data_IF_857449348294
#
_entry.id   IF_857449348294
#
_cell.length_a   1.000
_cell.length_b   1.000
_cell.length_c   1.000
_cell.angle_alpha   90.00
_cell.angle_beta   90.00
_cell.angle_gamma   90.00
#
_symmetry.space_group_name_H-M   'P 1'
#
loop_
_entity.id
_entity.type
_entity.pdbx_description
1 polymer ?
#
# COMPACT_ATOMS: atom_id res chain seq x y z
N UNK A 1 38.68 -0.54 16.59
CA UNK A 1 37.78 -0.63 16.84
C UNK A 1 36.44 -0.65 15.96
N UNK A 2 37.02 0.03 14.86
CA UNK A 2 36.07 0.20 13.89
C UNK A 2 36.20 -0.53 12.34
N UNK A 3 37.34 -1.03 12.62
CA UNK A 3 37.61 -1.68 11.58
C UNK A 3 36.96 -2.94 10.86
N UNK A 4 37.07 -4.10 12.40
CA UNK A 4 35.96 -4.82 11.70
C UNK A 4 34.41 -4.35 11.71
N UNK A 5 34.20 -3.63 12.55
CA UNK A 5 33.27 -3.20 12.47
C UNK A 5 33.21 -1.95 11.48
N UNK A 6 34.10 -1.20 10.88
CA UNK A 6 33.83 -0.64 9.57
C UNK A 6 33.45 -1.77 8.22
N UNK A 7 34.14 -2.98 9.09
CA UNK A 7 34.02 -3.99 7.44
C UNK A 7 32.61 -4.52 7.45
N UNK A 8 31.63 -4.79 8.53
CA UNK A 8 30.70 -5.16 8.85
C UNK A 8 29.75 -4.14 9.01
N UNK A 9 30.16 -2.73 8.76
CA UNK A 9 29.26 -1.71 8.53
C UNK A 9 29.21 -1.83 7.46
N UNK A 10 30.30 -1.93 5.93
CA UNK A 10 29.99 -2.06 5.02
C UNK A 10 28.62 -3.02 4.74
N UNK A 11 28.98 -4.00 4.79
CA UNK A 11 28.29 -5.52 4.78
C UNK A 11 26.81 -4.93 4.81
N UNK A 12 26.69 -4.02 6.57
CA UNK A 12 25.00 -4.10 6.72
C UNK A 12 24.76 -3.25 5.84
N UNK A 13 25.15 -2.11 5.79
CA UNK A 13 24.81 -1.11 4.73
C UNK A 13 24.47 -1.66 3.85
N UNK A 14 25.31 -2.24 3.16
CA UNK A 14 24.95 -2.43 1.71
C UNK A 14 23.55 -3.58 1.96
N UNK A 15 23.21 -4.27 3.11
CA UNK A 15 22.49 -4.95 2.78
C UNK A 15 21.03 -4.15 3.54
N UNK A 16 20.66 -2.81 4.35
CA UNK A 16 20.38 -1.98 4.94
C UNK A 16 19.39 -1.30 3.36
N UNK A 17 20.49 -1.24 2.75
CA UNK A 17 19.85 -0.29 1.37
C UNK A 17 19.18 -1.07 0.56
N UNK A 18 19.08 -2.54 0.27
CA UNK A 18 18.97 -3.81 -0.25
C UNK A 18 17.51 -4.22 0.17
N UNK A 19 17.51 -3.90 1.63
CA UNK A 19 15.88 -4.23 2.36
C UNK A 19 15.39 -2.45 2.63
N UNK A 20 15.75 -1.60 2.57
CA UNK A 20 15.00 -0.42 2.08
C UNK A 20 14.10 -0.88 0.82
N UNK A 21 14.98 -1.29 0.21
CA UNK A 21 14.22 -1.19 -1.16
C UNK A 21 12.72 -1.89 -1.62
N UNK A 22 13.23 -3.03 -0.93
CA UNK A 22 12.11 -4.22 -0.59
C UNK A 22 11.14 -3.85 0.48
N UNK A 23 11.78 -2.87 1.68
CA UNK A 23 10.80 -2.62 2.64
C UNK A 23 9.27 -2.09 2.10
N UNK A 24 9.88 -1.34 1.28
CA UNK A 24 7.87 -0.33 0.81
C UNK A 24 7.05 -1.34 -0.13
N UNK A 25 7.54 -2.48 -0.73
CA UNK A 25 6.61 -3.11 -1.32
C UNK A 25 6.40 -4.23 -0.47
N UNK A 26 4.84 -4.41 -0.10
CA UNK A 26 3.93 -5.21 1.13
C UNK A 26 2.89 -5.68 0.16
N UNK A 27 3.32 -7.37 -0.74
CA UNK A 27 2.53 -7.71 -1.39
C UNK A 27 1.18 -8.18 -0.58
N UNK A 28 -0.06 -7.89 -0.84
CA UNK A 28 -1.44 -8.08 -0.25
C UNK A 28 -0.97 -9.69 -0.53
N UNK A 29 -1.42 -9.87 1.10
CA UNK A 29 -1.54 -11.81 0.68
C UNK A 29 -3.20 -12.06 0.49
N UNK A 30 -2.82 -13.03 -0.56
CA UNK A 30 -4.27 -13.61 -1.28
C UNK A 30 -5.76 -13.60 -0.52
N UNK A 31 -5.99 -13.79 0.90
CA UNK A 31 -6.96 -14.52 1.18
C UNK A 31 -7.26 -12.75 1.93
N UNK A 32 -6.50 -11.82 2.50
CA UNK A 32 -7.20 -10.61 2.51
C UNK A 32 -7.91 -9.96 1.68
N UNK A 33 -7.11 -9.72 0.12
CA UNK A 33 -7.26 -9.39 -0.99
C UNK A 33 -8.76 -10.04 -1.62
N UNK A 34 -9.20 -11.54 -1.69
CA UNK A 34 -10.09 -12.22 -1.64
C UNK A 34 -11.32 -11.58 -0.93
N UNK A 35 -11.11 -11.42 0.11
CA UNK A 35 -12.28 -10.88 1.44
C UNK A 35 -12.76 -9.47 1.08
N UNK A 36 -11.72 -8.42 0.55
CA UNK A 36 -12.14 -7.10 0.35
C UNK A 36 -13.37 -6.95 -0.59
N UNK A 37 -12.20 -8.07 -2.05
CA UNK A 37 -13.00 -8.08 -3.23
C UNK A 37 -14.24 -8.82 -3.24
N UNK A 38 -14.58 -9.88 -2.48
CA UNK A 38 -15.98 -10.56 -2.59
C UNK A 38 -16.73 -8.93 -2.39
N UNK A 39 -16.88 -8.35 -1.37
CA UNK A 39 -17.33 -6.85 -1.13
C UNK A 39 -17.27 -6.16 -1.70
N UNK A 40 -15.77 -5.81 -2.53
CA UNK A 40 -15.80 -4.24 -3.09
C UNK A 40 -15.96 -4.32 -4.51
N UNK A 41 -15.58 -6.06 -5.23
CA UNK A 41 -15.56 -6.21 -6.89
C UNK A 41 -14.88 -5.36 -7.26
N UNK A 42 -13.23 -5.23 -7.02
CA UNK A 42 -12.34 -4.29 -7.63
C UNK A 42 -12.25 -4.62 -9.15
N UNK A 43 -12.09 -3.57 -9.58
CA UNK A 43 -11.56 -3.17 -11.11
C UNK A 43 -10.41 -2.86 -11.83
N UNK A 44 -9.52 -1.99 -10.82
CA UNK A 44 -8.06 -1.66 -10.54
C UNK A 44 -7.51 -1.45 -9.83
N UNK A 45 -6.17 -2.05 -9.81
CA UNK A 45 -4.98 -2.19 -9.19
C UNK A 45 -4.17 -0.82 -9.95
N UNK A 46 -3.92 0.18 -9.13
CA UNK A 46 -2.81 0.94 -9.59
C UNK A 46 -1.33 1.04 -8.95
N UNK A 47 -1.35 0.38 -8.25
CA UNK A 47 0.24 0.24 -7.64
C UNK A 47 0.78 -0.89 -7.35
N UNK A 48 0.79 -1.55 -9.17
CA UNK A 48 1.07 -3.35 -9.24
C UNK A 48 1.99 -3.80 -10.08
N UNK A 49 2.55 -4.81 -10.31
CA UNK A 49 3.87 -5.63 -10.82
C UNK A 49 2.83 -6.40 -12.06
N UNK A 50 3.71 -6.81 -13.12
CA UNK A 50 2.88 -7.63 -13.87
C UNK A 50 2.60 -8.89 -13.44
N UNK A 51 3.25 -9.14 -12.04
CA UNK A 51 4.03 -10.65 -11.45
C UNK A 51 2.50 -10.48 -10.67
N UNK A 52 2.01 -9.41 -10.00
CA UNK A 52 1.17 -8.96 -8.41
C UNK A 52 0.06 -8.65 -8.73
N UNK A 53 -0.14 -8.25 -9.66
CA UNK A 53 -1.52 -7.11 -10.47
C UNK A 53 -2.78 -7.96 -9.39
N UNK A 54 -3.63 -7.28 -9.13
CA UNK A 54 -4.86 -7.95 -8.11
C UNK A 54 -5.87 -7.88 -9.20
N UNK A 55 -5.64 -7.31 -9.96
CA UNK A 55 -6.82 -7.02 -11.15
C UNK A 55 -6.93 -7.20 -12.44
N UNK A 56 -7.30 -7.32 -13.37
CA UNK A 56 -7.21 -7.40 -14.92
C UNK A 56 -6.83 -6.30 -15.50
N UNK A 57 -6.85 -5.28 -15.04
CA UNK A 57 -6.86 -3.78 -14.88
C UNK A 57 -5.81 -3.15 -14.26
N UNK A 58 -4.61 -2.95 -14.56
CA UNK A 58 -3.77 -2.57 -13.73
C UNK A 58 -2.59 -1.73 -13.99
N UNK A 59 -2.05 -0.91 -13.07
CA UNK A 59 -0.98 0.05 -13.69
C UNK A 59 0.60 0.00 -12.59
N UNK A 60 1.48 -0.15 -13.73
CA UNK A 60 2.67 -0.62 -12.73
C UNK A 60 3.82 0.19 -13.02
N UNK A 61 4.68 0.60 -12.40
CA UNK A 61 5.61 1.62 -12.24
C UNK A 61 6.11 2.17 -13.71
N UNK A 62 6.02 1.43 -14.10
CA UNK A 62 6.20 2.02 -15.73
C UNK A 62 4.92 3.31 -16.10
N UNK A 63 3.69 2.78 -16.20
CA UNK A 63 2.01 3.37 -16.42
C UNK A 63 2.27 4.33 -15.35
N UNK A 64 2.85 4.64 -14.07
CA UNK A 64 3.08 5.41 -13.57
C UNK A 64 1.04 6.14 -13.19
N UNK A 65 0.90 5.09 -12.38
CA UNK A 65 -0.63 5.19 -11.76
C UNK A 65 -0.92 6.66 -11.10
N UNK A 66 -0.22 7.33 -10.45
CA UNK A 66 -0.59 8.45 -10.02
C UNK A 66 -0.80 9.80 -10.97
N UNK A 67 -0.72 9.32 -12.18
CA UNK A 67 -0.64 10.39 -13.18
C UNK A 67 -1.84 10.02 -13.87
N UNK A 68 -2.54 8.28 -13.71
CA UNK A 68 -3.63 7.72 -14.83
C UNK A 68 -4.77 8.69 -13.72
N UNK A 69 -6.22 7.93 -14.79
CA UNK A 69 -7.02 8.49 -14.65
C UNK A 69 -7.84 7.44 -13.74
N UNK A 70 -8.11 7.38 -12.60
CA UNK A 70 -9.29 6.00 -11.82
C UNK A 70 -10.75 6.28 -11.97
N UNK A 71 -11.15 7.24 -12.82
CA UNK A 71 -12.78 7.75 -12.43
C UNK A 71 -13.58 6.10 -12.51
N UNK A 72 -14.73 6.43 -12.06
CA UNK A 72 -15.87 5.20 -12.09
C UNK A 72 -15.21 4.20 -11.83
N UNK A 73 -13.89 4.06 -11.07
CA UNK A 73 -12.88 2.39 -11.40
C UNK A 73 -13.49 1.89 -9.74
N UNK A 74 -13.52 0.62 -9.09
CA UNK A 74 -13.69 0.13 -8.05
C UNK A 74 -12.12 -0.28 -7.35
N UNK A 75 -11.15 0.70 -6.96
CA UNK A 75 -9.92 0.36 -6.69
C UNK A 75 -9.26 0.14 -5.55
N UNK A 76 -8.36 -1.22 -6.05
CA UNK A 76 -7.70 -1.79 -4.86
C UNK A 76 -6.30 -1.04 -4.99
N UNK A 77 -5.98 -0.19 -3.73
CA UNK A 77 -4.87 0.55 -3.91
C UNK A 77 -3.86 0.09 -2.96
N UNK A 78 -2.61 -0.41 -2.92
CA UNK A 78 -1.42 -1.43 -1.64
C UNK A 78 -0.65 -0.45 -2.08
N UNK A 79 -0.36 0.95 -1.88
CA UNK A 79 0.72 1.79 -2.47
C UNK A 79 2.22 0.94 -1.62
N UNK A 80 3.25 1.93 -2.25
CA UNK A 80 4.85 1.81 -1.40
C UNK A 80 4.80 2.22 -0.54
N UNK A 81 5.11 1.50 0.65
CA UNK A 81 5.03 2.39 1.87
C UNK A 81 6.57 3.06 1.78
N UNK A 82 6.25 4.39 2.88
CA UNK A 82 7.70 5.35 2.58
C UNK A 82 7.20 6.62 2.42
N UNK A 83 8.04 7.39 1.77
CA UNK A 83 8.06 8.58 1.46
C UNK A 83 6.92 9.36 0.21
N UNK A 84 6.26 8.26 -0.24
CA UNK A 84 5.41 8.63 -1.42
C UNK A 84 3.80 8.08 -1.27
N UNK A 85 3.91 7.64 0.23
CA UNK A 85 2.49 6.95 0.63
C UNK A 85 1.63 8.07 0.57
N UNK A 86 2.36 9.39 1.22
CA UNK A 86 1.02 10.47 1.26
C UNK A 86 0.61 10.80 -0.21
N UNK A 87 1.35 11.08 -1.02
CA UNK A 87 0.81 11.27 -2.43
C UNK A 87 -0.27 10.26 -3.15
N UNK A 88 -0.24 9.02 -2.40
CA UNK A 88 -1.03 7.61 -3.00
C UNK A 88 -2.42 8.50 -2.21
N UNK A 89 -1.97 8.46 -1.10
CA UNK A 89 -3.24 8.98 -0.05
C UNK A 89 -4.34 10.17 -0.70
N UNK A 90 -3.64 11.20 -1.18
CA UNK A 90 -3.70 12.19 -1.66
C UNK A 90 -4.42 11.83 -2.80
N UNK A 91 -3.82 11.03 -3.87
CA UNK A 91 -4.37 10.41 -5.07
C UNK A 91 -5.67 9.74 -5.16
N UNK A 92 -5.51 8.99 -4.40
CA UNK A 92 -6.86 8.03 -3.36
C UNK A 92 -8.21 9.20 -3.16
N UNK A 93 -7.51 10.01 -2.69
CA UNK A 93 -8.91 11.03 -1.81
C UNK A 93 -9.36 11.90 -3.14
N UNK A 94 -8.66 12.12 -3.88
CA UNK A 94 -9.32 12.75 -4.65
C UNK A 94 -10.03 12.67 -6.43
N UNK A 95 -9.33 11.04 -6.48
CA UNK A 95 -9.89 9.98 -7.42
C UNK A 95 -11.54 9.93 -6.95
N UNK A 96 -11.45 9.86 -5.38
CA UNK A 96 -12.90 9.13 -4.65
C UNK A 96 -13.93 10.76 -5.18
N UNK A 97 -13.27 11.83 -5.29
CA UNK A 97 -13.81 12.80 -5.35
C UNK A 97 -14.67 12.95 -6.57
N UNK A 98 -13.79 12.43 -7.54
CA UNK A 98 -14.45 11.94 -9.08
C UNK A 98 -15.12 10.92 -9.44
N UNK A 99 -15.77 10.16 -8.49
CA UNK A 99 -16.64 9.07 -8.38
C UNK A 99 -15.88 7.55 -8.27
N UNK A 100 -14.70 7.80 -8.20
CA UNK A 100 -13.53 6.31 -7.82
C UNK A 100 -14.24 5.34 -6.23
N UNK A 101 -14.03 4.44 -6.32
CA UNK A 101 -14.42 3.91 -4.65
C UNK A 101 -12.76 3.75 -4.68
N UNK A 102 -12.25 3.83 -3.40
CA UNK A 102 -10.81 3.41 -3.18
C UNK A 102 -10.36 2.65 -2.31
N UNK A 103 -10.24 1.79 -2.09
CA UNK A 103 -9.92 0.74 -0.68
C UNK A 103 -8.54 0.66 -0.97
N UNK A 104 -8.18 1.28 0.01
CA UNK A 104 -6.43 1.36 0.71
C UNK A 104 -5.97 0.56 1.55
N UNK A 105 -4.65 0.17 1.49
CA UNK A 105 -4.15 -0.98 2.64
C UNK A 105 -3.06 -0.55 2.74
N UNK A 106 -2.99 -0.11 4.00
CA UNK A 106 -1.65 0.79 4.39
C UNK A 106 -0.97 0.52 5.93
N UNK A 107 0.05 1.31 6.07
CA UNK A 107 0.45 1.31 7.69
C UNK A 107 -0.84 2.39 8.57
N UNK A 108 -0.94 2.02 9.89
CA UNK A 108 -1.89 2.63 10.65
C UNK A 108 -0.76 3.63 11.28
N UNK A 109 -0.15 4.57 10.37
CA UNK A 109 1.03 5.65 11.05
C UNK A 109 0.05 6.83 11.29
N UNK A 110 -0.78 6.99 12.58
CA UNK A 110 -2.34 7.58 12.68
C UNK A 110 -1.50 9.29 13.11
N UNK A 111 -0.19 9.37 13.34
CA UNK A 111 0.28 11.15 13.61
C UNK A 111 0.80 11.25 11.92
N UNK A 112 0.77 11.14 10.97
CA UNK A 112 1.14 11.03 9.42
C UNK A 112 0.24 12.13 9.22
N UNK A 113 1.10 13.39 8.19
CA UNK A 113 -0.21 14.54 7.97
C UNK A 113 -1.25 13.84 7.12
N UNK A 114 -0.88 12.81 6.16
CA UNK A 114 -1.99 12.10 5.28
C UNK A 114 -3.35 11.37 5.94
N UNK A 115 -2.96 11.00 7.13
CA UNK A 115 -3.75 10.51 8.28
C UNK A 115 -5.00 11.65 8.05
N UNK A 116 -4.41 12.78 8.90
CA UNK A 116 -5.16 14.21 9.69
C UNK A 116 -5.54 14.81 8.12
N UNK A 117 -5.04 14.59 7.11
CA UNK A 117 -5.56 15.71 6.16
C UNK A 117 -6.59 14.96 5.23
N UNK A 118 -6.59 13.49 4.70
CA UNK A 118 -7.57 13.26 4.14
C UNK A 118 -8.52 11.71 4.33
N UNK A 119 -7.47 11.07 5.62
CA UNK A 119 -8.15 9.74 5.99
C UNK A 119 -9.45 10.10 7.12
N UNK A 120 -8.29 10.89 8.25
CA UNK A 120 -9.71 10.91 9.16
C UNK A 120 -10.98 11.72 9.09
N UNK A 121 -10.54 12.79 8.05
CA UNK A 121 -11.55 13.62 7.67
C UNK A 121 -12.58 12.93 6.44
N UNK A 122 -12.20 12.26 6.31
CA UNK A 122 -12.97 11.58 4.63
C UNK A 122 -13.37 10.20 4.50
N UNK A 123 -12.41 9.28 4.94
CA UNK A 123 -12.59 8.34 4.87
C UNK A 123 -13.15 6.73 6.38
N UNK A 124 -13.87 5.74 5.87
CA UNK A 124 -14.08 4.75 6.83
C UNK A 124 -12.42 4.24 6.81
N UNK A 125 -12.34 3.62 8.26
CA UNK A 125 -11.22 2.93 8.54
C UNK A 125 -11.47 1.50 9.43
N UNK A 126 -10.91 0.37 8.88
CA UNK A 126 -11.44 -0.80 9.34
C UNK A 126 -9.95 -0.89 10.16
N UNK A 127 -9.54 -0.95 11.52
CA UNK A 127 -8.47 -1.22 11.95
C UNK A 127 -8.40 -2.99 12.04
N UNK A 128 -6.87 -3.22 11.40
CA UNK A 128 -6.99 -4.71 11.31
C UNK A 128 -6.12 -5.10 12.81
N UNK A 129 -6.57 -6.55 12.81
CA UNK A 129 -6.44 -7.15 14.45
C UNK A 129 -5.27 -7.85 13.69
N UNK A 130 -4.25 -8.01 14.50
CA UNK A 130 -3.14 -8.76 14.57
C UNK A 130 -2.31 -8.08 13.41
N UNK A 131 -1.29 -8.43 12.61
CA UNK A 131 0.05 -8.45 11.66
C UNK A 131 -0.50 -9.02 10.35
N UNK A 132 -0.53 -8.38 9.65
CA UNK A 132 -0.72 -8.73 8.29
C UNK A 132 0.51 -9.68 7.90
N UNK A 133 0.23 -10.58 7.12
CA UNK A 133 1.64 -11.76 7.16
C UNK A 133 1.26 -11.39 5.02
N UNK A 134 2.72 -10.43 5.52
CA UNK A 134 2.67 -9.74 3.40
C UNK A 134 3.45 -11.04 2.78
N UNK A 135 2.59 -11.35 0.97
CA UNK A 135 3.64 -12.26 0.76
C UNK A 135 4.36 -11.90 0.15
N UNK A 136 5.93 -12.02 0.37
CA UNK A 136 6.91 -11.07 -0.08
C UNK A 136 8.29 -12.43 -0.71
N UNK A 137 7.79 -12.68 -1.99
CA UNK A 137 8.77 -13.50 -2.43
C UNK A 137 7.69 -15.43 -2.40
N UNK A 138 8.50 -15.94 -1.79
CA UNK A 138 8.09 -17.42 -1.31
C UNK A 138 7.60 -17.98 -0.04
N UNK A 139 7.52 -16.37 1.37
CA UNK A 139 7.32 -16.90 2.11
C UNK A 139 6.63 -15.51 2.77
N UNK A 140 5.62 -15.74 3.57
CA UNK A 140 4.91 -15.07 4.42
C UNK A 140 5.25 -13.89 5.12
N UNK A 141 5.52 -12.68 5.61
CA UNK A 141 6.03 -12.07 6.36
C UNK A 141 5.62 -11.07 7.49
N UNK A 142 5.62 -11.42 8.49
CA UNK A 142 4.31 -10.52 9.36
C UNK A 142 4.96 -8.73 9.05
N UNK A 143 4.49 -8.07 9.54
CA UNK A 143 4.27 -6.75 9.26
C UNK A 143 5.21 -6.35 10.79
N UNK A 144 6.20 -5.39 10.66
CA UNK A 144 6.44 -4.85 11.56
C UNK A 144 5.97 -3.35 11.92
N UNK A 145 4.09 -3.13 11.94
CA UNK A 145 3.40 -2.13 12.03
C UNK A 145 1.90 -2.84 11.93
N UNK A 146 1.27 -1.85 12.48
CA UNK A 146 -0.12 -2.51 12.67
C UNK A 146 -0.63 -1.92 10.85
N UNK A 147 -1.55 -2.63 10.66
CA UNK A 147 -2.50 -2.00 9.41
C UNK A 147 -3.97 -1.79 10.06
N UNK A 148 -4.34 -1.07 8.47
CA UNK A 148 -5.76 -0.75 8.53
C UNK A 148 -6.33 -0.35 7.13
N UNK A 149 -7.22 -0.77 7.05
CA UNK A 149 -8.03 -1.24 5.19
C UNK A 149 -8.66 0.67 5.43
N UNK A 150 -8.55 1.43 4.69
CA UNK A 150 -9.37 2.85 4.58
C UNK A 150 -9.44 2.63 3.11
N UNK A 151 -10.87 3.23 3.50
CA UNK A 151 -12.28 3.06 2.51
C UNK A 151 -12.79 4.46 2.28
N UNK A 152 -12.22 5.08 0.59
CA UNK A 152 -12.93 6.09 0.33
C UNK A 152 -13.84 6.05 -0.47
N UNK A 153 -15.36 5.75 0.01
CA UNK A 153 -16.20 5.49 -0.50
C UNK A 153 -17.93 5.90 0.36
N UNK A 154 -18.58 6.46 -0.42
CA UNK A 154 -20.08 6.95 0.55
C UNK A 154 -20.57 6.10 1.72
N UNK A 155 -20.67 4.86 1.63
CA UNK A 155 -21.83 3.65 2.06
C UNK A 155 -20.72 3.08 2.76
N UNK A 156 -19.25 2.98 3.04
CA UNK A 156 -19.05 2.00 3.35
C UNK A 156 -18.60 2.10 4.98
#
# INVERSE_FOLDING_TARGET
MERGFLFIKGIFRRMKVHFSSNSNEWATPKGLFDTLDEEFLFTLDPCATKDNAKCSKFYTQEDDGLSQDWGGERVFMNPPYGREIGKWIKKAYEEYEKGAIVVCLIPARTDTRYWHDYIFPHATIRFLKGRVKFENGNKPQSAPFPSAVVIFGDEW
#
